data_IF_025665631370
#
_entry.id   IF_025665631370
#
_cell.length_a   1.000
_cell.length_b   1.000
_cell.length_c   1.000
_cell.angle_alpha   90.00
_cell.angle_beta   90.00
_cell.angle_gamma   90.00
#
_symmetry.space_group_name_H-M   'P 1'
#
loop_
_entity.id
_entity.type
_entity.pdbx_description
1 polymer ?
#
# COMPACT_ATOMS: atom_id res chain seq x y z
N UNK A 1 -0.95 11.99 -8.47
CA UNK A 1 -0.33 12.21 -7.46
C UNK A 1 -1.39 12.59 -6.74
N UNK A 2 -2.07 12.63 -5.95
CA UNK A 2 -3.60 12.63 -4.72
C UNK A 2 -2.45 12.57 -3.55
N UNK A 3 -1.86 14.22 -3.57
CA UNK A 3 -1.13 14.13 -2.29
C UNK A 3 -0.12 12.92 -1.90
N UNK A 4 -0.01 11.79 -2.49
CA UNK A 4 1.28 10.93 -1.74
C UNK A 4 2.74 10.57 -3.10
N UNK A 5 3.70 10.52 -1.99
CA UNK A 5 5.17 10.74 -2.98
C UNK A 5 5.41 9.24 -2.84
N UNK A 6 5.72 8.81 -4.39
CA UNK A 6 5.94 7.44 -4.53
C UNK A 6 7.50 6.80 -4.40
N UNK A 7 7.75 6.97 -3.09
CA UNK A 7 9.44 6.68 -2.99
C UNK A 7 10.17 5.58 -3.10
N UNK A 8 9.34 4.28 -4.14
CA UNK A 8 10.09 3.34 -4.50
C UNK A 8 8.90 2.65 -4.86
N UNK A 9 8.98 2.36 -6.49
CA UNK A 9 8.04 1.28 -7.40
C UNK A 9 9.31 0.12 -7.66
N UNK A 10 8.11 -1.19 -7.15
CA UNK A 10 8.70 -2.31 -7.84
C UNK A 10 7.83 -3.29 -8.05
N UNK A 11 8.10 -4.59 -8.47
CA UNK A 11 7.98 -5.58 -9.33
C UNK A 11 7.66 -6.32 -8.09
N UNK A 12 6.51 -6.45 -8.02
CA UNK A 12 5.95 -7.98 -6.66
C UNK A 12 6.95 -9.52 -7.20
N UNK A 13 7.03 -9.94 -6.11
CA UNK A 13 7.70 -11.73 -6.93
C UNK A 13 6.49 -12.47 -7.57
N UNK A 14 5.31 -12.07 -6.74
CA UNK A 14 3.77 -13.12 -7.15
C UNK A 14 2.79 -12.05 -7.54
N UNK A 15 1.92 -12.69 -7.95
CA UNK A 15 0.65 -12.10 -8.69
C UNK A 15 0.25 -12.22 -7.78
N UNK A 16 -0.99 -10.95 -7.10
CA UNK A 16 -1.56 -10.74 -6.10
C UNK A 16 -2.98 -10.34 -7.40
N UNK A 17 -4.25 -11.51 -6.43
CA UNK A 17 -5.78 -10.91 -6.88
C UNK A 17 -6.15 -9.82 -6.68
N UNK A 18 -6.08 -9.21 -5.12
CA UNK A 18 -6.54 -8.09 -4.67
C UNK A 18 -5.70 -6.93 -4.75
N UNK A 19 -5.37 -6.08 -4.94
CA UNK A 19 -4.91 -4.73 -3.86
C UNK A 19 -4.54 -4.37 -2.76
N UNK A 20 -3.85 -4.72 -1.97
CA UNK A 20 -3.56 -4.75 -0.98
C UNK A 20 -2.36 -3.72 -0.09
N UNK A 21 -3.15 -2.83 1.14
CA UNK A 21 -2.38 -2.12 1.60
C UNK A 21 -1.41 -2.55 2.97
N UNK A 22 -0.34 -2.69 2.89
CA UNK A 22 0.37 -2.86 4.15
C UNK A 22 0.99 -1.31 4.67
N UNK A 23 0.38 -1.58 5.99
CA UNK A 23 0.59 0.17 6.80
C UNK A 23 2.18 -0.47 8.06
N UNK A 24 3.54 0.00 7.86
CA UNK A 24 4.53 -0.30 8.54
C UNK A 24 4.92 0.91 9.71
N UNK A 25 4.40 1.89 9.49
CA UNK A 25 4.44 2.65 10.47
C UNK A 25 2.68 3.27 11.17
N UNK A 26 2.23 2.69 11.28
CA UNK A 26 0.56 2.67 12.02
C UNK A 26 -0.08 4.16 11.61
N UNK A 27 -0.21 4.43 10.52
CA UNK A 27 -0.84 5.87 10.01
C UNK A 27 -1.70 5.63 9.70
N UNK A 28 -2.61 5.67 10.81
CA UNK A 28 -4.36 5.07 10.48
C UNK A 28 -5.12 6.56 9.16
N UNK A 29 -4.52 7.83 9.47
CA UNK A 29 -5.14 8.31 8.28
C UNK A 29 -4.64 8.53 7.07
N UNK A 30 -3.63 8.05 7.01
CA UNK A 30 -3.19 8.13 5.53
C UNK A 30 -3.52 6.62 4.50
N UNK A 31 -3.74 5.58 5.40
CA UNK A 31 -3.87 4.08 4.84
C UNK A 31 -5.73 4.22 4.73
N UNK A 32 -6.23 5.17 5.47
CA UNK A 32 -7.84 5.20 5.14
C UNK A 32 -8.05 5.69 4.17
N UNK A 33 -7.44 7.26 4.18
CA UNK A 33 -7.71 8.08 2.91
C UNK A 33 -6.86 7.24 1.93
N UNK A 34 -5.91 6.58 1.49
CA UNK A 34 -5.53 5.64 0.40
C UNK A 34 -6.53 4.93 0.14
N UNK A 35 -6.97 4.13 1.19
CA UNK A 35 -7.65 2.52 0.71
C UNK A 35 -9.30 3.19 0.13
N UNK A 36 -9.73 4.26 0.42
CA UNK A 36 -11.05 5.01 0.10
C UNK A 36 -10.96 5.92 -1.49
N UNK A 37 -9.43 6.66 -1.44
CA UNK A 37 -8.86 6.93 -3.09
C UNK A 37 -9.34 5.34 -4.20
N UNK A 38 -8.66 4.44 -3.54
CA UNK A 38 -8.40 2.74 -4.59
C UNK A 38 -9.36 2.07 -4.46
N UNK A 39 -10.80 2.52 -3.75
CA UNK A 39 -11.88 1.37 -3.33
C UNK A 39 -11.04 0.18 -2.33
N UNK A 40 -10.35 0.35 -1.95
CA UNK A 40 -9.73 -1.20 -1.17
C UNK A 40 -10.40 -1.07 -0.09
N UNK A 41 -10.81 -2.48 0.16
CA UNK A 41 -11.72 -2.82 1.28
C UNK A 41 -10.76 -3.14 2.56
N UNK A 42 -10.91 -2.93 4.00
CA UNK A 42 -10.76 -2.96 5.13
C UNK A 42 -9.72 -4.47 5.40
N UNK A 43 -10.37 -5.37 4.67
CA UNK A 43 -10.10 -6.87 5.06
C UNK A 43 -8.62 -7.14 4.22
N UNK A 44 -8.39 -5.88 3.23
CA UNK A 44 -7.04 -6.35 2.12
C UNK A 44 -6.07 -5.38 2.75
N UNK A 45 -6.50 -4.34 3.94
CA UNK A 45 -4.84 -3.65 4.73
C UNK A 45 -4.72 -4.33 6.41
N UNK A 46 -3.24 -4.59 5.77
CA UNK A 46 -2.47 -5.28 6.55
C UNK A 46 -1.46 -4.51 7.64
N UNK A 47 -2.05 -4.49 8.76
CA UNK A 47 -0.97 -3.47 9.51
C UNK A 47 0.39 -4.49 9.96
N UNK A 48 1.26 -3.84 9.68
CA UNK A 48 2.59 -4.53 10.36
C UNK A 48 3.37 -4.22 11.26
N UNK A 49 3.14 -4.86 12.08
CA UNK A 49 4.02 -5.12 13.35
C UNK A 49 5.36 -4.65 12.77
N UNK A 50 5.81 -3.91 13.26
CA UNK A 50 7.25 -3.71 12.94
C UNK A 50 8.30 -4.98 13.73
N UNK A 51 8.49 -6.17 13.23
CA UNK A 51 9.28 -7.12 13.79
C UNK A 51 10.48 -6.73 13.95
N UNK A 52 11.15 -6.53 15.04
CA UNK A 52 12.12 -6.32 15.56
C UNK A 52 13.79 -6.89 14.65
N UNK A 53 13.49 -7.81 14.06
CA UNK A 53 14.48 -8.65 13.17
C UNK A 53 14.15 -8.21 11.23
N UNK A 54 12.89 -7.39 11.16
CA UNK A 54 12.90 -7.16 9.77
C UNK A 54 13.96 -6.13 9.38
N UNK A 55 14.83 -6.28 8.28
CA UNK A 55 15.71 -5.42 7.32
C UNK A 55 15.44 -3.49 7.93
N UNK A 56 15.76 -2.88 8.20
CA UNK A 56 16.08 -1.58 8.73
C UNK A 56 15.00 -1.23 7.29
N UNK A 57 14.20 0.02 7.84
CA UNK A 57 12.80 0.57 7.31
C UNK A 57 12.34 0.22 6.25
N UNK A 58 11.01 0.41 5.97
CA UNK A 58 10.74 0.47 4.92
C UNK A 58 11.11 1.71 5.03
N UNK A 59 11.33 2.57 3.75
CA UNK A 59 11.92 3.98 3.63
C UNK A 59 10.40 4.36 3.12
N UNK A 60 9.47 4.02 3.29
CA UNK A 60 7.96 3.86 2.81
C UNK A 60 7.43 3.83 3.94
N UNK A 61 6.11 4.65 4.53
CA UNK A 61 5.07 4.41 5.78
C UNK A 61 4.03 3.54 5.30
N UNK A 62 4.24 3.28 3.87
CA UNK A 62 2.54 2.73 3.33
C UNK A 62 3.30 2.15 2.40
N UNK A 63 3.10 0.55 2.01
CA UNK A 63 3.16 -0.18 1.08
C UNK A 63 2.06 -0.95 0.38
N UNK A 64 2.14 -0.45 -1.24
CA UNK A 64 0.66 -1.22 -2.46
C UNK A 64 1.29 -2.03 -2.87
N UNK A 65 0.65 -3.26 -2.70
CA UNK A 65 0.73 -4.38 -3.59
C UNK A 65 -0.84 -4.21 -4.51
N UNK A 66 0.04 -3.90 -5.97
CA UNK A 66 -1.17 -3.56 -6.86
C UNK A 66 -1.73 -4.95 -7.17
N UNK A 67 -3.00 -5.34 -7.06
CA UNK A 67 -3.42 -7.00 -8.09
C UNK A 67 -4.21 -6.92 -9.02
N UNK A 68 -4.78 -7.90 -9.54
CA UNK A 68 -5.26 -8.18 -10.82
C UNK A 68 -6.69 -7.54 -11.03
N UNK A 69 -6.86 -6.71 -9.78
CA UNK A 69 -8.23 -5.47 -9.50
C UNK A 69 -7.60 -4.19 -9.89
N UNK A 70 -6.51 -4.02 -10.20
CA UNK A 70 -6.15 -2.70 -10.70
C UNK A 70 -7.35 -2.12 -12.04
N UNK A 71 -7.22 -1.12 -11.84
CA UNK A 71 -8.09 -0.20 -12.59
C UNK A 71 -7.13 0.90 -12.76
N UNK A 72 -7.47 1.13 -14.41
CA UNK A 72 -6.78 2.00 -14.78
C UNK A 72 -7.18 4.06 -14.43
N UNK A 73 -7.85 3.95 -13.89
CA UNK A 73 -8.40 5.72 -13.26
C UNK A 73 -7.18 5.90 -12.18
N UNK A 74 -6.59 4.75 -11.52
CA UNK A 74 -5.59 4.79 -10.59
C UNK A 74 -4.34 5.45 -11.04
N UNK A 75 -3.93 5.56 -12.31
CA UNK A 75 -2.89 5.89 -12.80
C UNK A 75 -3.09 7.38 -12.93
N UNK A 76 -4.01 8.11 -13.38
CA UNK A 76 -4.74 9.20 -13.39
C UNK A 76 -4.32 10.13 -11.92
N UNK A 77 -3.22 11.36 -12.79
CA UNK A 77 -3.06 12.52 -11.25
C UNK A 77 -3.99 12.84 -10.26
#
# INVERSE_FOLDING_TARGET
NRGYTITTASTAFDVYDVTTIIDYGDNKQAREQLAALLGIKAKNIILASRAPEQPTDPTSDLVVLIGRDYQEAWREP
#
